data_IF_750763080582
#
_entry.id   IF_750763080582
#
_cell.length_a   1.000
_cell.length_b   1.000
_cell.length_c   1.000
_cell.angle_alpha   90.00
_cell.angle_beta   90.00
_cell.angle_gamma   90.00
#
_symmetry.space_group_name_H-M   'P 1'
#
loop_
_entity.id
_entity.type
_entity.pdbx_description
1 polymer ?
#
# COMPACT_ATOMS: atom_id res chain seq x y z
N UNK A 1 13.22 -26.30 -20.01
CA UNK A 1 12.71 -26.24 -19.07
C UNK A 1 13.93 -24.60 -18.81
N UNK A 2 13.19 -23.74 -18.67
CA UNK A 2 13.87 -22.73 -17.95
C UNK A 2 13.99 -22.52 -16.22
N UNK A 3 15.09 -22.87 -15.73
CA UNK A 3 15.41 -22.51 -14.55
C UNK A 3 14.90 -21.17 -13.70
N UNK A 4 13.43 -21.40 -13.45
CA UNK A 4 13.10 -21.03 -12.20
C UNK A 4 13.89 -20.21 -11.41
N UNK A 5 14.83 -19.11 -11.53
CA UNK A 5 15.27 -18.89 -10.85
C UNK A 5 15.29 -18.21 -9.21
N UNK A 6 15.28 -18.66 -8.53
CA UNK A 6 15.29 -18.63 -6.86
C UNK A 6 14.89 -17.23 -6.45
N UNK A 7 13.56 -16.61 -6.17
CA UNK A 7 13.34 -15.54 -5.62
C UNK A 7 13.44 -15.36 -3.93
N UNK A 8 14.83 -16.32 -3.71
CA UNK A 8 13.91 -16.72 -2.17
C UNK A 8 14.44 -15.13 -1.53
N UNK A 9 15.70 -14.29 -1.87
CA UNK A 9 16.14 -12.92 -1.66
C UNK A 9 14.90 -11.88 -1.44
N UNK A 10 14.40 -11.73 -2.54
CA UNK A 10 12.81 -10.95 -2.62
C UNK A 10 11.76 -11.44 -1.40
N UNK A 11 11.60 -12.75 -1.41
CA UNK A 11 10.66 -13.22 -0.56
C UNK A 11 11.21 -12.91 0.71
N UNK A 12 12.58 -13.11 0.83
CA UNK A 12 13.21 -12.89 2.29
C UNK A 12 13.11 -11.28 2.91
N UNK A 13 13.44 -10.57 2.05
CA UNK A 13 13.18 -9.13 1.57
C UNK A 13 11.87 -8.77 2.55
N UNK A 14 10.81 -9.11 1.61
CA UNK A 14 9.42 -8.75 1.72
C UNK A 14 8.99 -9.48 3.14
N UNK A 15 9.13 -10.57 3.67
CA UNK A 15 9.19 -11.36 5.11
C UNK A 15 9.69 -10.11 5.97
N UNK A 16 10.70 -9.80 5.38
CA UNK A 16 11.54 -9.43 6.45
C UNK A 16 10.93 -7.59 7.26
N UNK A 17 10.69 -7.13 5.84
CA UNK A 17 9.74 -6.05 5.84
C UNK A 17 8.16 -6.11 6.39
N UNK A 18 7.59 -7.11 6.09
CA UNK A 18 5.98 -7.70 6.72
C UNK A 18 6.28 -7.72 8.46
N UNK A 19 7.55 -8.70 8.73
CA UNK A 19 7.74 -8.50 10.07
C UNK A 19 7.80 -7.35 11.32
N UNK A 20 9.18 -6.36 10.72
CA UNK A 20 9.45 -5.43 11.25
C UNK A 20 7.92 -4.12 11.16
N UNK A 21 7.74 -3.94 9.70
CA UNK A 21 6.50 -3.22 9.31
C UNK A 21 5.31 -3.10 9.97
N UNK A 22 4.93 -5.04 10.45
CA UNK A 22 3.66 -5.13 11.35
C UNK A 22 3.78 -4.90 12.42
N UNK A 23 5.12 -5.18 13.04
CA UNK A 23 5.58 -5.02 14.77
C UNK A 23 5.38 -3.65 14.77
N UNK A 24 5.74 -2.73 14.17
CA UNK A 24 5.48 -1.14 14.15
C UNK A 24 4.32 -0.71 14.02
N UNK A 25 3.54 -1.45 12.89
CA UNK A 25 1.81 -0.97 12.41
C UNK A 25 1.50 -1.14 14.16
N UNK A 26 1.48 -2.98 15.20
CA UNK A 26 0.72 -2.77 16.14
C UNK A 26 1.06 -1.80 17.25
N UNK A 27 2.62 -1.61 17.64
CA UNK A 27 2.50 -0.49 18.45
C UNK A 27 1.92 0.62 18.25
N UNK A 28 1.81 1.35 16.94
CA UNK A 28 0.98 2.63 17.26
C UNK A 28 -0.47 2.81 16.69
N UNK A 29 -0.73 1.70 15.59
CA UNK A 29 -2.50 1.29 15.53
C UNK A 29 -3.24 1.38 16.58
N UNK A 30 -3.23 0.97 17.70
CA UNK A 30 -4.30 0.94 19.03
C UNK A 30 -4.66 2.62 19.27
N UNK A 31 -3.39 3.37 19.13
CA UNK A 31 -3.66 4.96 19.33
C UNK A 31 -4.57 5.53 18.49
N UNK A 32 -4.70 5.37 17.29
CA UNK A 32 -5.69 5.66 16.35
C UNK A 32 -7.00 5.14 16.17
N UNK A 33 -7.04 4.45 17.26
CA UNK A 33 -8.49 3.97 17.15
C UNK A 33 -9.48 4.78 17.82
N UNK A 34 -10.79 4.30 17.36
CA UNK A 34 -11.63 5.29 18.80
C UNK A 34 -11.80 4.72 19.91
N UNK A 35 -12.77 5.86 20.91
CA UNK A 35 -12.93 5.01 22.03
C UNK A 35 -13.91 3.44 22.03
N UNK A 36 -14.91 3.65 21.17
CA UNK A 36 -15.82 2.72 21.34
C UNK A 36 -15.10 1.52 20.47
N UNK A 37 -13.83 1.20 19.25
CA UNK A 37 -13.24 0.56 18.97
C UNK A 37 -12.24 0.02 19.98
N UNK A 38 -11.13 0.70 20.79
CA UNK A 38 -11.12 0.22 22.14
C UNK A 38 -11.43 -0.50 22.87
N UNK A 39 -12.84 -0.18 23.34
CA UNK A 39 -13.58 -0.88 24.04
C UNK A 39 -14.05 -2.05 23.55
N UNK A 40 -14.76 -2.34 22.15
CA UNK A 40 -14.95 -3.56 21.78
C UNK A 40 -13.79 -4.86 21.64
N UNK A 41 -12.51 -3.87 21.36
CA UNK A 41 -11.57 -4.78 21.60
C UNK A 41 -10.92 -5.54 23.20
N UNK A 42 -11.18 -5.01 23.69
CA UNK A 42 -10.93 -5.14 25.13
C UNK A 42 -11.98 -5.99 25.77
N UNK A 43 -13.49 -5.74 25.54
CA UNK A 43 -14.25 -6.97 25.60
C UNK A 43 -14.06 -8.12 25.05
N UNK A 44 -13.53 -8.42 24.01
CA UNK A 44 -13.08 -9.64 23.37
C UNK A 44 -12.14 -9.94 23.89
N UNK A 45 -11.33 -9.42 25.01
CA UNK A 45 -10.12 -10.07 25.20
C UNK A 45 -8.53 -9.69 24.78
N UNK A 46 -9.07 -8.99 23.29
CA UNK A 46 -8.24 -8.57 22.62
C UNK A 46 -6.88 -7.31 23.55
N UNK A 47 -5.26 -7.52 23.19
CA UNK A 47 -4.65 -7.13 24.06
C UNK A 47 -3.61 -6.28 23.20
N UNK A 48 -3.09 -5.37 23.59
CA UNK A 48 -1.99 -4.82 22.90
C UNK A 48 -1.26 -5.88 22.18
N UNK A 49 -0.41 -6.39 22.97
CA UNK A 49 0.32 -8.06 22.76
C UNK A 49 -0.06 -8.68 21.33
N UNK A 50 -1.80 -8.98 21.19
CA UNK A 50 -1.96 -9.84 20.21
C UNK A 50 -2.07 -8.52 19.13
N UNK A 51 -2.41 -8.03 19.49
CA UNK A 51 -2.66 -6.59 17.81
C UNK A 51 -1.17 -6.42 17.27
N UNK A 52 0.02 -6.52 18.08
CA UNK A 52 1.01 -6.56 17.84
C UNK A 52 1.51 -8.36 17.25
N UNK A 53 1.01 -9.17 17.41
CA UNK A 53 1.42 -10.50 16.82
C UNK A 53 0.52 -10.84 16.03
N UNK A 54 -0.82 -10.16 15.72
CA UNK A 54 -1.31 -10.66 14.80
C UNK A 54 -0.94 -9.59 13.31
N UNK A 55 -0.83 -8.55 13.55
CA UNK A 55 -0.24 -7.59 12.46
C UNK A 55 1.56 -8.38 11.98
N UNK A 56 2.04 -8.84 12.84
CA UNK A 56 3.18 -9.13 12.52
C UNK A 56 3.32 -10.47 11.53
N UNK A 57 2.31 -11.45 11.92
CA UNK A 57 1.48 -12.77 11.61
C UNK A 57 0.86 -12.48 9.92
N UNK A 58 0.59 -11.18 10.14
CA UNK A 58 -0.57 -10.85 8.88
C UNK A 58 0.54 -10.14 7.71
N UNK A 59 1.14 -9.54 8.04
CA UNK A 59 2.24 -8.67 7.49
C UNK A 59 2.98 -9.52 6.44
N UNK A 60 3.66 -10.66 7.45
CA UNK A 60 5.18 -10.94 7.56
C UNK A 60 4.43 -12.21 6.90
N UNK A 61 3.36 -13.24 6.61
CA UNK A 61 3.61 -14.65 6.58
C UNK A 61 2.42 -14.51 5.55
N UNK A 62 0.39 -14.06 5.80
CA UNK A 62 0.11 -13.83 5.22
C UNK A 62 0.56 -13.18 4.06
N UNK A 63 1.12 -11.99 3.96
CA UNK A 63 1.08 -11.19 2.85
C UNK A 63 2.46 -11.27 2.39
N UNK A 64 3.82 -11.31 3.23
CA UNK A 64 5.06 -11.30 2.59
C UNK A 64 5.24 -12.50 2.60
N UNK A 65 5.05 -13.53 2.48
CA UNK A 65 5.23 -14.73 2.48
C UNK A 65 4.25 -15.49 1.37
N UNK A 66 2.76 -15.42 1.72
CA UNK A 66 2.02 -16.47 1.13
C UNK A 66 1.62 -16.02 -0.49
N UNK A 67 1.12 -14.49 -0.05
CA UNK A 67 1.15 -13.45 -1.45
C UNK A 67 1.82 -13.09 -2.14
N UNK A 68 3.34 -12.84 -1.33
CA UNK A 68 4.15 -12.72 -2.47
C UNK A 68 4.96 -13.90 -3.79
N UNK A 69 3.99 -15.00 -2.60
CA UNK A 69 4.96 -16.11 -3.68
C UNK A 69 4.42 -16.49 -4.65
N UNK A 70 2.75 -16.32 -4.75
CA UNK A 70 1.34 -16.73 -5.52
C UNK A 70 1.54 -15.68 -6.61
N UNK A 71 1.62 -14.63 -5.97
CA UNK A 71 2.03 -13.18 -6.78
C UNK A 71 3.25 -12.78 -7.94
N UNK A 72 4.28 -13.61 -7.19
CA UNK A 72 5.90 -13.70 -8.31
C UNK A 72 5.45 -14.74 -9.31
N UNK A 73 4.70 -15.89 -8.96
CA UNK A 73 4.43 -17.04 -10.11
C UNK A 73 3.04 -16.10 -11.29
N UNK A 74 2.17 -15.88 -10.70
CA UNK A 74 0.97 -15.41 -11.34
C UNK A 74 1.58 -14.13 -12.06
N UNK A 75 2.42 -13.27 -11.93
CA UNK A 75 3.23 -12.09 -12.48
C UNK A 75 4.43 -12.22 -13.31
N UNK A 76 4.88 -13.60 -13.38
CA UNK A 76 5.26 -14.21 -14.35
C UNK A 76 4.71 -14.51 -15.64
N UNK A 77 3.86 -15.20 -15.30
CA UNK A 77 2.52 -16.06 -16.49
C UNK A 77 1.93 -14.67 -17.61
N UNK A 78 1.47 -13.82 -16.98
CA UNK A 78 1.38 -12.56 -17.37
C UNK A 78 2.10 -11.34 -17.98
N UNK A 79 3.82 -11.89 -17.75
CA UNK A 79 4.98 -11.39 -17.82
C UNK A 79 4.74 -9.41 -17.67
N UNK A 80 4.69 -9.63 -16.04
CA UNK A 80 4.50 -8.05 -14.93
C UNK A 80 5.77 -8.04 -14.79
N UNK A 81 6.22 -9.24 -14.44
CA UNK A 81 7.39 -9.43 -13.40
C UNK A 81 8.29 -9.06 -13.92
N UNK A 82 9.09 -8.10 -13.55
CA UNK A 82 10.58 -7.31 -14.10
C UNK A 82 11.69 -7.56 -13.12
N UNK A 83 12.63 -8.21 -12.86
CA UNK A 83 13.91 -7.82 -12.15
C UNK A 83 14.25 -6.18 -11.86
N UNK A 84 14.69 -6.21 -11.13
CA UNK A 84 14.97 -4.77 -10.26
C UNK A 84 16.21 -3.72 -11.02
N UNK A 85 16.21 -3.27 -12.22
CA UNK A 85 17.25 -2.58 -12.67
C UNK A 85 16.91 -1.42 -12.27
N UNK A 86 18.11 -0.87 -12.79
CA UNK A 86 18.33 0.53 -13.00
C UNK A 86 17.83 1.44 -14.38
N UNK A 87 16.45 2.37 -14.56
CA UNK A 87 16.20 2.83 -15.72
C UNK A 87 16.06 4.63 -15.31
N UNK A 88 16.11 5.11 -16.09
CA UNK A 88 16.51 7.16 -15.66
C UNK A 88 14.94 7.04 -16.06
N UNK A 89 14.25 6.52 -16.88
CA UNK A 89 12.87 7.71 -16.56
C UNK A 89 12.06 6.80 -15.51
N UNK A 90 12.47 5.26 -15.28
CA UNK A 90 11.74 4.80 -14.24
C UNK A 90 11.90 5.43 -12.70
N UNK A 91 13.05 5.84 -12.53
CA UNK A 91 13.40 7.10 -10.97
C UNK A 91 13.28 7.67 -11.55
N UNK A 92 13.20 8.75 -12.63
CA UNK A 92 12.36 10.30 -12.89
C UNK A 92 10.94 10.07 -12.58
N UNK A 93 10.03 9.22 -12.81
CA UNK A 93 8.92 8.69 -12.54
C UNK A 93 8.52 8.43 -10.84
N UNK A 94 9.19 7.70 -10.96
CA UNK A 94 9.20 7.31 -8.82
C UNK A 94 9.33 8.34 -8.32
N UNK A 95 10.14 9.42 -8.88
CA UNK A 95 11.03 10.75 -7.88
C UNK A 95 9.49 11.50 -7.85
N UNK A 96 9.06 12.01 -9.25
CA UNK A 96 7.93 12.88 -9.23
C UNK A 96 6.51 12.28 -8.58
N UNK A 97 6.19 11.23 -8.89
CA UNK A 97 5.39 10.56 -8.37
C UNK A 97 5.35 10.41 -6.66
N UNK A 98 6.40 10.35 -6.33
CA UNK A 98 6.78 10.47 -4.79
C UNK A 98 6.27 11.91 -4.23
N UNK A 99 7.02 12.96 -4.52
CA UNK A 99 7.09 14.25 -4.43
C UNK A 99 5.55 14.55 -4.51
N UNK A 100 4.82 14.32 -5.36
CA UNK A 100 3.28 14.94 -5.71
C UNK A 100 2.38 14.06 -4.67
N UNK A 101 2.77 12.71 -4.75
CA UNK A 101 1.77 12.52 -3.81
C UNK A 101 1.96 12.97 -2.33
N UNK A 102 3.23 12.96 -1.54
CA UNK A 102 4.05 13.12 -0.57
C UNK A 102 2.82 14.68 -0.16
N UNK A 103 3.10 15.63 -1.08
CA UNK A 103 2.72 17.08 -1.51
C UNK A 103 0.87 17.21 -0.62
N UNK A 104 0.31 16.08 -1.64
CA UNK A 104 -0.80 15.64 -1.93
C UNK A 104 -1.36 15.50 -0.23
N UNK A 105 -0.65 14.53 0.54
CA UNK A 105 -1.10 13.56 1.63
C UNK A 105 -0.77 15.19 2.65
N UNK A 106 0.20 15.54 2.65
CA UNK A 106 0.81 16.65 3.42
C UNK A 106 1.50 17.86 2.69
N UNK A 107 0.79 18.90 2.55
CA UNK A 107 0.24 19.76 3.49
C UNK A 107 -1.62 19.49 2.83
N UNK A 108 -1.21 18.79 1.24
CA UNK A 108 -2.80 19.25 0.56
C UNK A 108 -4.19 18.48 1.60
N UNK A 109 -3.93 17.30 2.04
CA UNK A 109 -4.65 17.01 2.90
C UNK A 109 -5.24 17.67 4.21
N UNK A 110 -4.38 18.26 4.96
CA UNK A 110 -4.67 19.27 5.82
C UNK A 110 -5.33 20.24 5.69
N UNK A 111 -4.67 21.20 4.15
CA UNK A 111 -5.91 22.31 3.63
C UNK A 111 -6.82 22.08 3.04
N UNK A 112 -7.03 20.81 2.59
CA UNK A 112 -8.50 20.63 1.82
C UNK A 112 -9.46 20.03 2.80
N UNK A 113 -9.24 18.97 2.81
CA UNK A 113 -10.23 18.12 3.58
C UNK A 113 -9.96 18.36 5.24
N UNK A 114 -9.34 18.55 5.73
CA UNK A 114 -8.81 18.82 6.77
C UNK A 114 -10.06 20.69 7.33
N UNK A 115 -10.01 21.56 6.57
CA UNK A 115 -10.99 22.23 6.42
C UNK A 115 -12.31 22.02 6.77
N UNK A 116 -13.11 20.60 6.48
CA UNK A 116 -14.39 20.35 6.39
C UNK A 116 -14.56 19.20 7.00
N UNK A 117 -13.61 18.67 7.96
CA UNK A 117 -13.54 17.51 9.22
C UNK A 117 -12.50 17.70 10.32
N UNK A 118 -12.74 17.84 11.27
CA UNK A 118 -11.82 17.89 12.70
C UNK A 118 -10.86 16.92 12.51
N UNK A 119 -11.40 15.53 12.93
CA UNK A 119 -10.37 14.43 12.52
C UNK A 119 -9.01 14.46 11.72
N UNK A 120 -9.76 14.93 10.63
CA UNK A 120 -8.82 14.55 9.55
C UNK A 120 -7.38 16.15 9.57
N UNK A 121 -8.10 17.61 10.26
CA UNK A 121 -7.22 18.66 10.59
C UNK A 121 -6.46 18.22 11.84
N UNK A 122 -6.92 16.74 13.14
CA UNK A 122 -6.38 16.80 14.24
C UNK A 122 -5.39 15.78 13.95
N UNK A 123 -5.18 15.43 12.86
CA UNK A 123 -4.44 14.06 12.10
C UNK A 123 -2.83 14.66 12.33
N UNK A 124 -3.04 15.98 11.82
CA UNK A 124 -2.02 16.65 11.10
C UNK A 124 -1.12 17.75 12.05
N UNK A 125 -2.15 17.77 13.62
CA UNK A 125 -2.07 18.38 14.64
C UNK A 125 -0.04 17.53 15.86
N UNK A 126 0.04 16.47 15.54
CA UNK A 126 1.34 15.69 16.24
C UNK A 126 1.77 14.90 15.24
N UNK A 127 2.91 15.35 15.13
CA UNK A 127 4.23 14.75 14.36
C UNK A 127 4.39 12.83 14.62
N UNK A 128 4.42 12.32 13.75
CA UNK A 128 4.25 11.12 13.17
C UNK A 128 5.52 10.08 14.35
N UNK A 129 5.36 9.40 15.18
CA UNK A 129 6.40 8.56 15.60
C UNK A 129 6.54 7.58 14.70
N UNK A 130 8.27 7.12 14.78
CA UNK A 130 9.14 6.50 14.50
C UNK A 130 8.43 4.78 14.29
N UNK A 131 7.72 4.51 15.06
CA UNK A 131 6.60 3.37 14.54
C UNK A 131 5.90 3.43 13.27
N UNK A 132 5.10 4.59 13.45
CA UNK A 132 4.44 5.07 11.98
C UNK A 132 5.03 5.45 10.53
N UNK A 133 6.07 5.85 11.17
CA UNK A 133 7.23 6.07 9.64
C UNK A 133 7.59 4.52 9.27
N UNK A 134 8.16 3.64 10.08
CA UNK A 134 9.01 3.11 9.70
C UNK A 134 7.54 1.91 8.70
N UNK A 135 6.21 2.14 9.80
CA UNK A 135 4.95 1.43 9.08
C UNK A 135 4.92 1.76 7.87
N UNK A 136 4.54 2.90 7.43
CA UNK A 136 4.15 3.98 6.33
C UNK A 136 5.37 3.65 4.87
N UNK A 137 6.33 3.10 5.39
CA UNK A 137 7.69 2.90 4.61
C UNK A 137 7.60 1.33 4.16
N UNK A 138 7.54 0.36 5.26
CA UNK A 138 7.31 -1.14 5.20
C UNK A 138 5.79 -1.90 4.80
N UNK A 139 4.89 -1.53 5.39
CA UNK A 139 3.67 -2.22 5.32
C UNK A 139 3.20 -1.05 3.98
N UNK A 140 3.10 0.45 4.10
CA UNK A 140 2.49 0.96 2.82
C UNK A 140 3.24 0.93 1.51
N UNK A 141 4.62 1.02 1.56
CA UNK A 141 5.90 0.84 0.59
C UNK A 141 6.04 -0.93 -0.07
N UNK A 142 5.57 -1.45 0.79
CA UNK A 142 6.26 -3.11 0.72
C UNK A 142 4.93 -4.07 0.48
N UNK A 143 4.23 -4.16 1.53
CA UNK A 143 3.64 -5.16 1.64
C UNK A 143 2.38 -4.38 1.07
N UNK A 144 1.34 -3.57 0.82
CA UNK A 144 0.62 -3.13 0.10
C UNK A 144 1.08 -3.45 -1.82
N UNK A 145 2.26 -3.28 -1.84
CA UNK A 145 2.22 -3.50 -3.22
C UNK A 145 2.43 -4.95 -3.73
N UNK A 146 3.00 -5.60 -2.48
CA UNK A 146 2.76 -7.27 -3.15
C UNK A 146 1.33 -7.41 -3.10
N UNK A 147 0.35 -7.08 -1.83
CA UNK A 147 -0.92 -7.34 -2.20
C UNK A 147 -1.69 -6.76 -3.41
N UNK A 148 -1.40 -5.32 -3.46
CA UNK A 148 -2.46 -5.10 -4.83
C UNK A 148 -1.89 -4.82 -6.05
N UNK A 149 -0.20 -4.74 -6.39
CA UNK A 149 0.01 -4.88 -7.77
C UNK A 149 0.90 -6.15 -7.65
N UNK A 150 1.56 -7.17 -7.19
CA UNK A 150 2.47 -8.10 -7.28
C UNK A 150 1.09 -9.27 -7.79
N UNK A 151 0.34 -9.38 -6.71
CA UNK A 151 0.04 -10.35 -6.32
C UNK A 151 -2.07 -10.15 -6.79
N UNK A 152 -3.07 -8.89 -6.32
CA UNK A 152 -4.42 -9.03 -6.87
C UNK A 152 -4.12 -8.39 -8.63
N UNK A 153 -3.44 -7.08 -8.58
CA UNK A 153 -3.55 -7.05 -10.02
C UNK A 153 -3.13 -7.77 -11.29
N UNK A 154 -1.96 -8.75 -10.63
CA UNK A 154 -1.63 -10.09 -11.55
C UNK A 154 -2.02 -10.85 -11.98
N UNK A 155 -3.19 -11.08 -10.81
CA UNK A 155 -4.12 -12.04 -10.50
C UNK A 155 -5.11 -11.67 -11.60
N UNK A 156 -5.76 -10.54 -11.13
CA UNK A 156 -6.94 -10.27 -12.23
C UNK A 156 -6.38 -9.71 -14.02
N UNK A 157 -5.24 -9.41 -13.98
CA UNK A 157 -4.76 -9.59 -15.90
C UNK A 157 -4.83 -11.32 -16.14
N UNK A 158 -4.19 -12.14 -15.14
CA UNK A 158 -4.51 -13.66 -15.55
C UNK A 158 -5.69 -14.33 -15.86
N UNK A 159 -6.45 -13.68 -14.88
CA UNK A 159 -8.54 -14.25 -15.25
C UNK A 159 -8.64 -13.54 -15.94
N UNK A 160 -8.64 -12.28 -16.12
CA UNK A 160 -9.35 -11.26 -17.53
C UNK A 160 -8.75 -12.24 -18.76
N UNK A 161 -7.45 -12.58 -18.92
CA UNK A 161 -6.84 -13.04 -20.12
C UNK A 161 -6.76 -14.92 -20.40
N UNK A 162 -7.91 -15.55 -18.97
CA UNK A 162 -7.96 -16.63 -19.51
C UNK A 162 -9.54 -16.75 -19.77
N UNK A 163 -10.16 -15.77 -19.63
CA UNK A 163 -11.34 -15.65 -20.04
C UNK A 163 -12.13 -15.47 -21.28
N UNK A 164 -11.17 -14.21 -21.84
CA UNK A 164 -11.49 -13.27 -22.99
C UNK A 164 -10.52 -13.33 -24.31
N UNK A 165 -9.44 -13.79 -23.69
CA UNK A 165 -8.29 -13.88 -24.66
C UNK A 165 -6.82 -14.98 -24.68
N UNK A 166 -7.80 -16.58 -23.96
CA UNK A 166 -6.84 -17.27 -24.29
C UNK A 166 -6.52 -17.70 -25.49
N UNK A 167 -6.53 -17.25 -26.58
CA UNK A 167 -6.40 -17.56 -28.16
C UNK A 167 -5.07 -16.36 -28.44
N UNK A 168 -5.04 -15.08 -27.53
CA UNK A 168 -4.36 -13.75 -28.54
C UNK A 168 -2.70 -14.65 -27.93
N UNK A 169 -2.07 -14.15 -28.90
CA UNK A 169 -0.70 -14.14 -28.84
C UNK A 169 -0.17 -13.31 -27.78
N UNK A 170 -0.59 -11.94 -27.58
CA UNK A 170 0.14 -11.41 -26.49
C UNK A 170 -1.34 -10.60 -25.50
N UNK A 171 -1.49 -10.59 -24.03
CA UNK A 171 -2.27 -10.05 -23.27
C UNK A 171 -2.17 -8.53 -23.70
N UNK A 172 -3.68 -8.02 -24.09
CA UNK A 172 -3.82 -6.85 -25.05
C UNK A 172 -3.67 -5.26 -23.83
N UNK A 173 -3.02 -4.11 -24.27
CA UNK A 173 -2.97 -3.61 -23.09
C UNK A 173 -4.08 -2.95 -22.37
N UNK A 174 -5.38 -2.89 -23.15
CA UNK A 174 -6.84 -2.73 -22.10
C UNK A 174 -7.10 -3.53 -21.23
N UNK A 175 -6.28 -4.84 -21.35
CA UNK A 175 -6.65 -5.61 -20.41
C UNK A 175 -5.51 -5.29 -18.55
N UNK A 176 -4.46 -4.70 -18.94
CA UNK A 176 -3.49 -4.30 -17.66
C UNK A 176 -4.29 -2.68 -17.51
N UNK A 177 -4.97 -2.23 -18.05
CA UNK A 177 -5.71 -0.97 -17.85
C UNK A 177 -6.73 -0.95 -16.85
N UNK A 178 -7.71 -2.16 -17.48
CA UNK A 178 -8.78 -2.64 -16.49
C UNK A 178 -7.74 -3.41 -15.05
N UNK A 179 -6.92 -4.00 -14.98
CA UNK A 179 -7.18 -4.40 -13.72
C UNK A 179 -5.93 -3.67 -12.62
N UNK A 180 -5.56 -2.59 -13.35
CA UNK A 180 -4.69 -1.42 -12.86
C UNK A 180 -6.27 -0.77 -12.19
N UNK A 181 -6.97 -0.11 -12.58
CA UNK A 181 -8.35 0.50 -12.66
C UNK A 181 -8.89 -0.36 -11.24
N UNK A 182 -9.28 -1.83 -11.28
CA UNK A 182 -10.58 -2.67 -10.52
C UNK A 182 -8.77 -2.81 -9.27
N UNK A 183 -8.06 -2.78 -9.46
CA UNK A 183 -7.09 -2.88 -8.33
C UNK A 183 -7.05 -1.76 -7.26
N UNK A 184 -6.80 -0.71 -7.75
CA UNK A 184 -6.95 0.92 -7.12
C UNK A 184 -7.70 0.65 -6.38
N UNK A 185 -9.47 0.43 -7.31
CA UNK A 185 -10.68 0.47 -6.60
C UNK A 185 -10.73 0.12 -5.26
N UNK A 186 -10.24 -1.39 -5.47
CA UNK A 186 -10.16 -2.93 -4.43
C UNK A 186 -9.00 -2.14 -3.62
N UNK A 187 -8.21 -1.51 -3.46
CA UNK A 187 -7.09 -0.62 -2.50
C UNK A 187 -7.81 0.59 -1.82
N UNK A 188 -8.51 1.24 -2.27
CA UNK A 188 -9.36 2.31 -1.95
C UNK A 188 -10.50 1.71 -0.93
N UNK A 189 -11.45 0.84 -1.44
CA UNK A 189 -12.14 -0.08 -0.21
C UNK A 189 -11.62 -0.79 0.93
N UNK A 190 -10.73 -1.24 0.40
CA UNK A 190 -9.79 -1.93 1.92
C UNK A 190 -9.32 -0.98 3.15
N UNK A 191 -9.16 0.58 2.49
CA UNK A 191 -8.91 0.98 3.36
C UNK A 191 -10.26 1.52 4.50
N UNK A 192 -11.37 1.32 3.49
CA UNK A 192 -13.01 1.45 4.43
C UNK A 192 -12.70 1.23 5.93
N UNK A 193 -12.41 -0.27 6.34
CA UNK A 193 -12.76 -0.53 7.59
C UNK A 193 -11.85 0.47 8.15
N UNK A 194 -10.67 0.74 8.10
CA UNK A 194 -9.53 1.14 8.85
C UNK A 194 -10.15 2.50 9.25
N UNK A 195 -10.87 3.02 8.35
CA UNK A 195 -11.06 4.20 8.35
C UNK A 195 -12.20 4.60 9.42
N UNK A 196 -12.87 3.54 9.86
CA UNK A 196 -13.77 3.18 10.11
C UNK A 196 -13.62 2.99 11.84
N UNK A 197 -12.59 2.07 12.31
CA UNK A 197 -12.42 1.97 13.07
C UNK A 197 -11.68 3.29 13.71
N UNK A 198 -11.05 4.26 13.74
CA UNK A 198 -10.71 5.72 13.62
C UNK A 198 -11.63 7.01 14.35
N UNK A 199 -12.89 6.31 12.72
CA UNK A 199 -13.71 7.69 13.25
C UNK A 199 -15.20 7.22 12.47
N UNK A 200 -16.37 7.96 12.61
CA UNK A 200 -17.13 7.83 11.75
C UNK A 200 -16.94 8.15 10.42
N UNK A 201 -17.77 7.13 9.25
CA UNK A 201 -17.10 7.61 7.96
C UNK A 201 -18.27 8.37 7.08
N UNK A 202 -17.95 9.01 7.02
CA UNK A 202 -18.91 10.58 6.08
C UNK A 202 -18.82 10.19 4.54
N UNK A 203 -19.62 10.45 4.00
CA UNK A 203 -19.36 10.66 2.41
C UNK A 203 -17.88 11.86 1.63
N UNK A 204 -17.55 12.92 2.89
CA UNK A 204 -16.12 13.43 2.49
C UNK A 204 -15.20 12.40 2.55
N UNK A 205 -14.86 11.25 4.05
CA UNK A 205 -14.09 10.60 4.03
C UNK A 205 -14.07 9.87 2.86
N UNK A 206 -15.17 9.19 2.81
CA UNK A 206 -14.96 7.90 1.27
C UNK A 206 -14.36 8.37 0.18
N UNK A 207 -15.14 9.76 0.06
CA UNK A 207 -14.54 10.77 -1.55
C UNK A 207 -12.81 10.60 -1.11
N UNK A 208 -12.54 11.02 -0.11
CA UNK A 208 -11.21 10.98 0.30
C UNK A 208 -10.14 9.85 -0.12
N UNK A 209 -10.92 8.94 1.01
CA UNK A 209 -10.38 7.51 0.60
C UNK A 209 -10.51 7.24 -0.58
N UNK A 210 -10.96 7.47 -1.61
CA UNK A 210 -11.25 6.81 -3.25
C UNK A 210 -10.10 7.77 -3.84
N UNK A 211 -10.17 9.06 -3.62
CA UNK A 211 -9.03 10.37 -4.38
C UNK A 211 -8.08 9.53 -3.76
N UNK A 212 -7.59 9.35 -2.62
CA UNK A 212 -6.43 9.04 -1.84
C UNK A 212 -5.36 7.57 -3.05
N UNK A 213 -6.31 6.89 -2.38
CA UNK A 213 -5.63 5.38 -2.11
C UNK A 213 -5.93 4.91 -3.46
N UNK A 214 -6.65 5.47 -4.43
CA UNK A 214 -7.50 4.74 -5.39
C UNK A 214 -6.28 5.58 -7.00
N UNK A 215 -6.46 6.86 -6.25
CA UNK A 215 -5.43 8.11 -7.30
C UNK A 215 -3.79 7.41 -7.88
N UNK A 216 -3.39 7.41 -6.30
CA UNK A 216 -1.92 6.68 -5.92
C UNK A 216 -1.61 5.40 -6.08
N UNK A 217 -3.04 4.58 -5.96
CA UNK A 217 -3.11 2.91 -6.57
C UNK A 217 -3.03 2.86 -7.95
N UNK A 218 -3.16 3.89 -8.73
CA UNK A 218 -3.13 3.83 -10.54
C UNK A 218 -2.02 4.37 -10.39
N UNK A 219 -1.34 5.33 -9.57
CA UNK A 219 0.55 5.69 -10.14
C UNK A 219 1.26 4.53 -9.57
N UNK A 220 1.08 4.26 -8.96
CA UNK A 220 1.77 2.88 -8.76
C UNK A 220 1.75 1.57 -9.24
N UNK A 221 0.27 1.03 -9.82
CA UNK A 221 0.39 0.39 -10.52
C UNK A 221 0.67 0.46 -12.46
N UNK A 222 0.90 1.83 -12.71
CA UNK A 222 1.23 1.98 -14.09
C UNK A 222 2.67 1.77 -13.56
N UNK A 223 3.72 2.30 -12.22
CA UNK A 223 4.90 1.87 -12.27
C UNK A 223 5.38 0.23 -12.17
N UNK A 224 4.43 -0.25 -12.04
CA UNK A 224 4.32 -2.30 -11.28
C UNK A 224 4.54 -2.18 -13.19
N UNK A 225 3.56 -2.19 -13.56
CA UNK A 225 3.30 -2.57 -15.31
C UNK A 225 4.81 -2.11 -16.03
N UNK A 226 4.68 -0.74 -16.01
CA UNK A 226 6.29 -0.05 -16.94
C UNK A 226 7.55 -0.42 -16.25
N UNK A 227 7.78 -0.71 -14.99
CA UNK A 227 9.49 -0.55 -14.72
C UNK A 227 9.52 -1.81 -13.91
N UNK A 228 8.55 -2.42 -12.97
CA UNK A 228 8.37 -3.26 -11.74
C UNK A 228 7.76 -3.06 -10.93
N UNK A 229 7.75 -3.82 -10.03
CA UNK A 229 7.34 -3.82 -8.68
C UNK A 229 7.93 -3.04 -7.60
N UNK A 230 9.45 -3.02 -7.90
CA UNK A 230 10.81 -2.30 -7.18
C UNK A 230 10.48 -0.75 -7.18
N UNK A 231 9.77 -0.24 -8.29
CA UNK A 231 9.81 1.02 -8.66
C UNK A 231 8.73 1.57 -7.80
N UNK A 232 7.17 0.74 -7.87
CA UNK A 232 6.04 0.97 -7.25
C UNK A 232 6.34 0.96 -5.91
N UNK A 233 7.20 -0.18 -4.80
CA UNK A 233 7.43 -0.30 -3.53
C UNK A 233 8.40 1.18 -3.42
N UNK A 234 9.46 1.49 -4.08
CA UNK A 234 9.85 2.80 -3.83
C UNK A 234 9.05 4.68 -3.87
N UNK A 235 7.98 4.27 -4.59
CA UNK A 235 7.66 5.19 -5.03
C UNK A 235 6.37 5.33 -3.64
N UNK A 236 5.99 4.54 -3.20
CA UNK A 236 4.71 4.18 -2.63
C UNK A 236 5.37 4.81 -1.16
N UNK A 237 6.60 4.00 -0.80
CA UNK A 237 7.26 3.89 0.43
C UNK A 237 7.84 5.67 0.79
N UNK A 238 8.47 6.42 -0.50
CA UNK A 238 8.96 7.49 -0.41
C UNK A 238 7.89 8.77 -0.15
N UNK A 239 6.68 8.46 -1.32
CA UNK A 239 5.48 9.62 -0.08
C UNK A 239 5.23 9.64 0.91
N UNK A 240 4.88 8.09 1.53
CA UNK A 240 5.00 8.58 3.10
C UNK A 240 5.68 9.22 3.83
N UNK A 241 6.94 8.83 3.54
CA UNK A 241 8.60 9.15 4.02
C UNK A 241 8.63 10.43 4.10
N UNK A 242 8.87 11.22 2.78
CA UNK A 242 8.32 12.49 2.57
C UNK A 242 7.24 13.24 3.11
N UNK A 243 6.03 12.82 2.94
CA UNK A 243 4.90 13.60 3.61
C UNK A 243 4.84 13.38 5.22
N UNK A 244 5.76 12.55 5.78
CA UNK A 244 5.93 12.28 7.42
C UNK A 244 6.86 13.05 7.95
N UNK A 245 8.01 13.31 6.83
CA UNK A 245 9.31 14.29 7.31
C UNK A 245 8.60 15.68 7.19
N UNK A 246 8.13 16.07 6.25
CA UNK A 246 7.09 17.41 6.11
C UNK A 246 6.29 17.79 7.10
N UNK A 247 5.30 16.95 7.55
CA UNK A 247 5.05 16.94 9.08
C UNK A 247 5.01 17.36 9.74
N UNK A 248 6.64 16.51 10.02
CA UNK A 248 7.50 16.78 11.61
C UNK A 248 8.03 18.26 11.24
N UNK A 249 8.50 18.50 10.21
CA UNK A 249 8.97 20.16 10.18
C UNK A 249 7.76 21.22 10.43
N UNK A 250 6.89 20.77 9.75
CA UNK A 250 5.72 22.02 10.44
C UNK A 250 5.14 22.20 11.14
N UNK A 251 5.35 21.00 11.77
CA UNK A 251 4.82 20.69 13.94
C UNK A 251 6.20 21.32 14.43
N UNK A 252 7.11 21.32 13.78
CA UNK A 252 8.15 21.65 15.07
C UNK A 252 8.67 23.36 15.14
N UNK A 253 7.79 24.28 13.72
CA UNK A 253 7.52 25.20 13.78
C UNK A 253 6.34 26.28 14.65
#
# INVERSE_FOLDING_TARGET
MTRIKSNWKFLLFVLLSGLVGGYCTGLYLPATFSSEMMQQLQEQGVTNELLVLSTMIQYGILYGVVLAAIGVVISRKVYLWKEFGFDKKGVAATAFISVVAALILFPGDKMVFGRFNSWVHDQYNVPPGLPKIISGLLVGGVIEEVMMRLFLMSLLVLIISILFYRHAEKVPTGVFVIANIVSALLFAAGHIPATMAMTELTPLLLFRCFLFNGGFGLCFGYLYRKYGIGYAMIAHGLAHLISDLLMIVAVSI
#
